data_IF_999320320875
#
_entry.id   IF_999320320875
#
_cell.length_a   1.000
_cell.length_b   1.000
_cell.length_c   1.000
_cell.angle_alpha   90.00
_cell.angle_beta   90.00
_cell.angle_gamma   90.00
#
_symmetry.space_group_name_H-M   'P 1'
#
loop_
_entity.id
_entity.type
_entity.pdbx_description
1 polymer ?
#
# COMPACT_ATOMS: atom_id res chain seq x y z
N UNK A 1 1.07 -20.85 17.00
CA UNK A 1 1.07 -21.12 15.78
C UNK A 1 2.73 -20.05 15.40
N UNK A 2 3.69 -20.67 15.50
CA UNK A 2 4.96 -20.23 15.29
C UNK A 2 5.28 -19.28 13.78
N UNK A 3 4.93 -18.26 13.95
CA UNK A 3 5.52 -16.81 12.69
C UNK A 3 6.46 -17.67 12.20
N UNK A 4 6.83 -18.89 11.03
CA UNK A 4 7.66 -18.88 10.27
C UNK A 4 8.01 -17.95 8.91
N UNK A 5 9.11 -16.92 9.18
CA UNK A 5 9.01 -15.87 8.14
C UNK A 5 9.39 -16.45 6.62
N UNK A 6 9.02 -15.60 5.79
CA UNK A 6 8.62 -15.73 4.69
C UNK A 6 9.82 -15.94 3.72
N UNK A 7 10.64 -15.68 4.18
CA UNK A 7 11.53 -15.82 3.75
C UNK A 7 12.99 -15.75 4.27
N UNK A 8 13.14 -17.09 4.63
CA UNK A 8 14.67 -17.72 5.54
C UNK A 8 15.95 -17.20 5.41
N UNK A 9 16.19 -16.30 4.22
CA UNK A 9 17.62 -16.19 3.72
C UNK A 9 18.12 -14.69 3.65
N UNK A 10 17.09 -13.95 3.90
CA UNK A 10 17.12 -12.34 3.71
C UNK A 10 18.01 -12.10 4.89
N UNK A 11 19.08 -11.25 4.72
CA UNK A 11 20.38 -11.22 5.84
C UNK A 11 20.11 -9.58 6.33
N UNK A 12 20.46 -9.71 7.51
CA UNK A 12 20.20 -8.20 8.32
C UNK A 12 20.42 -7.02 7.53
N UNK A 13 21.45 -6.89 6.33
CA UNK A 13 21.99 -6.05 5.77
C UNK A 13 20.95 -5.53 4.78
N UNK A 14 20.08 -6.39 4.14
CA UNK A 14 19.45 -6.84 2.60
C UNK A 14 17.88 -6.03 3.66
N UNK A 15 17.63 -5.79 4.82
CA UNK A 15 16.01 -5.09 4.75
C UNK A 15 15.87 -3.80 4.87
N UNK A 16 16.88 -3.04 5.43
CA UNK A 16 16.94 -1.55 4.56
C UNK A 16 16.67 -1.43 2.61
N UNK A 17 17.01 -2.20 2.22
CA UNK A 17 17.00 -2.05 0.87
C UNK A 17 15.53 -3.04 0.21
N UNK A 18 15.19 -3.99 0.69
CA UNK A 18 13.71 -4.44 0.98
C UNK A 18 12.87 -3.39 0.91
N UNK A 19 12.80 -2.83 2.25
CA UNK A 19 11.75 -1.67 2.52
C UNK A 19 11.85 -0.59 1.67
N UNK A 20 12.70 -0.45 1.35
CA UNK A 20 13.29 0.97 0.73
C UNK A 20 12.25 0.26 -0.79
N UNK A 21 12.37 -0.44 -1.36
CA UNK A 21 11.77 -1.17 -2.66
C UNK A 21 10.40 -0.89 -2.54
N UNK A 22 9.64 -1.64 -1.06
CA UNK A 22 8.69 -1.65 -0.46
C UNK A 22 7.66 -0.05 -0.67
N UNK A 23 8.80 0.52 -0.30
CA UNK A 23 8.31 1.75 -0.35
C UNK A 23 7.39 2.71 -1.51
N UNK A 24 8.85 2.32 -1.93
CA UNK A 24 9.10 2.90 -3.95
C UNK A 24 8.04 2.77 -4.26
N UNK A 25 7.53 1.18 -4.42
CA UNK A 25 6.13 0.63 -4.98
C UNK A 25 4.54 1.43 -4.29
N UNK A 26 4.90 1.34 -3.07
CA UNK A 26 3.72 2.31 -2.61
C UNK A 26 3.82 3.78 -2.84
N UNK A 27 4.62 4.27 -3.38
CA UNK A 27 5.00 5.76 -3.82
C UNK A 27 4.61 5.92 -5.03
N UNK A 28 4.79 5.26 -6.11
CA UNK A 28 4.02 4.72 -7.39
C UNK A 28 2.77 4.39 -7.52
N UNK A 29 2.24 3.57 -6.56
CA UNK A 29 0.32 3.25 -6.56
C UNK A 29 0.12 4.15 -6.15
N UNK A 30 0.76 5.39 -5.01
CA UNK A 30 0.00 6.70 -4.61
C UNK A 30 -0.39 7.27 -5.59
N UNK A 31 1.09 7.46 -6.17
CA UNK A 31 0.92 8.62 -7.51
C UNK A 31 0.00 8.25 -8.43
N UNK A 32 0.13 6.80 -8.60
CA UNK A 32 -1.37 6.29 -10.16
C UNK A 32 -2.48 6.53 -9.23
N UNK A 33 -2.81 6.10 -8.00
CA UNK A 33 -4.32 6.85 -7.36
C UNK A 33 -4.47 8.32 -7.52
N UNK A 34 -3.54 8.91 -7.29
CA UNK A 34 -3.98 10.75 -7.31
C UNK A 34 -4.03 11.13 -8.91
N UNK A 35 -3.94 10.28 -9.94
CA UNK A 35 -3.70 10.90 -10.81
C UNK A 35 -5.26 10.15 -11.82
N UNK A 36 -5.93 8.75 -10.92
CA UNK A 36 -6.94 7.95 -11.57
C UNK A 36 -8.10 9.14 -10.93
N UNK A 37 -7.82 9.88 -9.77
CA UNK A 37 -8.76 10.92 -8.87
C UNK A 37 -8.81 12.08 -9.89
N UNK A 38 -7.46 12.56 -10.26
CA UNK A 38 -8.08 13.87 -11.11
C UNK A 38 -8.73 13.64 -12.32
N UNK A 39 -8.55 12.25 -13.14
CA UNK A 39 -9.50 12.00 -13.96
C UNK A 39 -10.99 11.53 -13.69
N UNK A 40 -11.51 11.15 -12.68
CA UNK A 40 -12.40 10.89 -11.98
C UNK A 40 -12.80 12.59 -11.84
N UNK A 41 -12.72 13.38 -10.78
CA UNK A 41 -12.86 15.02 -10.81
C UNK A 41 -12.96 15.64 -12.03
N UNK A 42 -12.44 15.01 -13.02
CA UNK A 42 -11.79 15.81 -14.57
C UNK A 42 -14.04 15.33 -15.19
N UNK A 43 -14.33 14.34 -14.83
CA UNK A 43 -15.23 13.13 -15.63
C UNK A 43 -16.52 13.87 -14.79
N UNK A 44 -16.49 14.43 -13.55
CA UNK A 44 -17.64 14.46 -12.38
C UNK A 44 -17.94 16.33 -12.69
N UNK A 45 -16.93 17.29 -13.25
CA UNK A 45 -16.95 18.41 -13.76
C UNK A 45 -17.65 18.77 -14.90
N UNK A 46 -17.44 17.41 -16.00
CA UNK A 46 -18.27 17.39 -17.13
C UNK A 46 -19.97 17.13 -17.06
N UNK A 47 -20.35 15.70 -16.24
CA UNK A 47 -21.10 15.69 -16.10
C UNK A 47 -21.90 16.86 -15.05
N UNK A 48 -21.41 17.50 -14.04
CA UNK A 48 -22.22 18.21 -13.48
C UNK A 48 -22.89 19.75 -14.33
N UNK A 49 -21.49 19.89 -15.16
CA UNK A 49 -21.80 21.09 -16.67
C UNK A 49 -23.02 20.72 -17.36
N UNK A 50 -22.87 19.48 -17.65
CA UNK A 50 -24.31 18.64 -18.54
C UNK A 50 -25.80 19.10 -17.80
N UNK A 51 -25.34 18.50 -16.60
CA UNK A 51 -26.69 18.79 -15.33
C UNK A 51 -27.68 19.92 -14.81
N UNK A 52 -26.32 20.62 -14.99
CA UNK A 52 -26.66 22.21 -14.63
C UNK A 52 -27.22 23.08 -16.18
N UNK A 53 -26.81 22.80 -17.56
CA UNK A 53 -26.94 22.96 -19.00
C UNK A 53 -28.97 22.59 -18.83
N UNK A 54 -28.95 21.49 -18.60
CA UNK A 54 -30.14 20.62 -18.44
C UNK A 54 -31.57 21.35 -17.87
N UNK A 55 -32.47 21.88 -18.99
CA UNK A 55 -33.35 22.81 -18.73
C UNK A 55 -34.58 22.03 -18.49
N UNK A 56 -34.75 21.46 -18.21
CA UNK A 56 -36.11 19.99 -17.94
C UNK A 56 -35.84 19.14 -16.50
N UNK A 57 -34.75 20.01 -15.49
CA UNK A 57 -33.92 19.34 -14.28
C UNK A 57 -34.98 20.50 -13.44
N UNK A 58 -36.30 20.76 -13.31
CA UNK A 58 -36.75 21.49 -12.19
C UNK A 58 -36.32 21.57 -10.63
N UNK A 59 -35.56 20.83 -10.28
CA UNK A 59 -35.45 20.25 -9.00
C UNK A 59 -33.78 19.33 -8.67
N UNK A 60 -33.70 19.16 -7.18
CA UNK A 60 -32.25 18.81 -7.07
C UNK A 60 -32.49 17.72 -6.85
N UNK A 61 -33.70 16.67 -6.76
CA UNK A 61 -33.91 15.57 -6.71
C UNK A 61 -33.48 14.56 -8.34
N UNK A 62 -33.90 15.43 -9.15
CA UNK A 62 -33.88 15.21 -10.62
C UNK A 62 -32.58 15.76 -11.03
N UNK A 63 -31.62 16.65 -10.74
CA UNK A 63 -30.06 16.92 -11.02
C UNK A 63 -29.18 15.30 -10.59
N UNK A 64 -29.82 15.34 -9.12
CA UNK A 64 -28.72 14.12 -8.78
C UNK A 64 -29.05 13.16 -9.11
N UNK A 65 -30.35 12.54 -9.84
CA UNK A 65 -30.93 11.07 -10.42
C UNK A 65 -30.00 11.52 -12.11
N UNK A 66 -30.06 12.50 -12.68
CA UNK A 66 -29.47 12.64 -13.98
C UNK A 66 -27.71 12.85 -13.98
N UNK A 67 -27.46 12.98 -12.36
CA UNK A 67 -25.74 12.62 -12.44
C UNK A 67 -25.04 11.80 -12.30
N UNK A 68 -25.94 10.84 -11.30
CA UNK A 68 -25.85 9.36 -10.86
C UNK A 68 -26.12 8.75 -12.22
N UNK A 69 -27.33 8.92 -12.92
CA UNK A 69 -27.44 8.28 -14.57
C UNK A 69 -26.20 8.36 -15.48
N UNK A 70 -25.77 9.56 -15.72
CA UNK A 70 -24.62 9.63 -16.53
C UNK A 70 -23.12 8.97 -16.24
N UNK A 71 -22.76 9.54 -14.81
CA UNK A 71 -21.94 8.71 -14.34
C UNK A 71 -21.89 7.17 -13.93
N UNK A 72 -23.12 6.87 -14.24
CA UNK A 72 -23.00 5.26 -14.22
C UNK A 72 -23.06 4.75 -15.95
N UNK A 73 -22.96 5.37 -16.67
CA UNK A 73 -23.20 5.51 -18.21
C UNK A 73 -21.47 5.50 -18.79
N UNK A 74 -20.77 6.50 -18.04
CA UNK A 74 -19.71 6.80 -18.65
C UNK A 74 -19.03 5.91 -18.07
N UNK A 75 -18.31 5.43 -19.37
CA UNK A 75 -17.29 4.19 -19.37
C UNK A 75 -15.91 4.62 -18.64
N UNK A 76 -15.06 5.98 -18.91
CA UNK A 76 -14.07 6.26 -18.78
C UNK A 76 -13.94 6.65 -17.10
N UNK A 77 -15.38 6.63 -16.43
CA UNK A 77 -15.59 6.77 -15.17
C UNK A 77 -15.42 5.90 -14.10
N UNK A 78 -15.92 4.69 -14.95
CA UNK A 78 -16.26 2.97 -14.48
C UNK A 78 -15.22 2.74 -14.43
N UNK A 79 -14.33 2.58 -15.73
CA UNK A 79 -12.70 2.02 -15.84
C UNK A 79 -11.87 2.60 -14.86
N UNK A 80 -12.22 4.48 -14.92
CA UNK A 80 -11.26 5.26 -13.78
C UNK A 80 -11.40 4.27 -12.70
N UNK A 81 -12.71 4.63 -11.67
CA UNK A 81 -12.92 3.32 -10.54
C UNK A 81 -12.39 2.59 -10.33
N UNK A 82 -12.35 1.57 -11.47
CA UNK A 82 -12.01 0.41 -11.31
C UNK A 82 -10.26 -0.08 -10.86
N UNK A 83 -9.89 0.57 -11.91
CA UNK A 83 -8.66 1.09 -11.40
C UNK A 83 -7.95 1.37 -10.53
N UNK A 84 -8.36 2.33 -9.90
CA UNK A 84 -8.17 3.08 -8.69
C UNK A 84 -8.51 1.79 -7.28
N UNK A 85 -9.81 0.63 -7.38
CA UNK A 85 -10.04 0.29 -6.72
C UNK A 85 -9.10 -1.04 -6.31
N UNK A 86 -8.80 -1.38 -7.76
CA UNK A 86 -7.36 -2.33 -7.86
C UNK A 86 -6.61 -2.02 -7.27
N UNK A 87 -5.77 -0.64 -7.45
CA UNK A 87 -4.65 0.25 -6.88
C UNK A 87 -4.88 0.52 -5.45
N UNK A 88 -6.17 0.43 -4.68
CA UNK A 88 -5.93 0.43 -3.62
C UNK A 88 -5.62 -1.05 -2.55
N UNK A 89 -6.08 -1.91 -3.87
CA UNK A 89 -6.06 -3.01 -2.95
C UNK A 89 -4.83 -3.81 -3.12
N UNK A 90 -3.76 -3.66 -4.11
CA UNK A 90 -2.68 -3.26 -4.42
C UNK A 90 -1.19 -2.75 -3.08
N UNK A 91 -1.81 -1.19 -2.76
CA UNK A 91 -1.77 -0.49 -2.02
C UNK A 91 -1.36 -1.62 -0.45
N UNK A 92 -2.78 -1.88 -0.24
CA UNK A 92 -3.07 -2.27 0.94
C UNK A 92 -1.91 -3.66 1.23
N UNK A 93 -1.66 -4.33 0.10
CA UNK A 93 -1.04 -5.80 0.46
C UNK A 93 0.51 -5.13 0.16
N UNK A 94 0.94 -4.14 -0.28
CA UNK A 94 1.96 -4.02 -0.12
C UNK A 94 2.66 -3.18 0.99
N UNK A 95 1.28 -2.23 1.79
CA UNK A 95 1.58 -2.02 3.42
C UNK A 95 1.79 -3.31 4.34
N UNK A 96 1.35 -4.51 4.04
CA UNK A 96 1.23 -5.60 4.67
C UNK A 96 2.51 -6.41 4.32
N UNK A 97 3.10 -6.10 3.66
CA UNK A 97 4.57 -6.66 3.06
C UNK A 97 5.60 -5.73 3.91
N UNK A 98 5.13 -4.29 3.84
CA UNK A 98 5.91 -3.34 4.58
C UNK A 98 6.00 -3.57 5.98
N UNK A 99 5.32 -3.64 6.63
CA UNK A 99 4.76 -4.09 8.01
C UNK A 99 5.65 -5.79 8.23
N UNK A 100 5.57 -6.62 7.13
CA UNK A 100 6.06 -7.53 7.65
C UNK A 100 7.60 -7.95 7.67
N UNK A 101 8.36 -6.97 6.99
CA UNK A 101 9.52 -6.71 6.61
C UNK A 101 10.20 -6.02 7.69
N UNK A 102 8.83 -5.03 8.44
CA UNK A 102 9.66 -3.91 9.60
C UNK A 102 9.80 -4.98 10.35
N UNK A 103 8.64 -5.99 10.95
CA UNK A 103 8.69 -6.82 12.01
C UNK A 103 9.75 -7.95 11.54
N UNK A 104 10.01 -8.53 10.59
CA UNK A 104 10.92 -9.25 10.33
C UNK A 104 12.30 -9.37 10.58
N UNK A 105 12.64 -7.57 10.39
CA UNK A 105 13.71 -7.13 10.97
C UNK A 105 14.12 -6.78 11.85
N UNK A 106 12.93 -6.26 12.91
CA UNK A 106 12.98 -6.11 14.25
C UNK A 106 13.30 -7.48 14.70
N UNK A 107 12.78 -8.63 14.20
CA UNK A 107 13.00 -9.61 15.33
C UNK A 107 14.82 -10.62 14.87
N UNK A 108 14.85 -10.14 13.58
CA UNK A 108 16.65 -10.75 13.00
C UNK A 108 17.63 -9.68 14.01
N UNK A 109 17.05 -8.88 14.25
CA UNK A 109 18.04 -7.82 15.33
C UNK A 109 18.29 -8.32 16.63
N UNK A 110 16.57 -8.48 17.09
CA UNK A 110 17.26 -9.01 18.21
C UNK A 110 17.25 -10.89 18.74
N UNK A 111 17.40 -11.70 18.12
CA UNK A 111 18.40 -12.87 17.41
C UNK A 111 19.86 -12.29 17.49
N UNK A 112 20.10 -11.38 16.64
CA UNK A 112 21.61 -11.06 16.90
C UNK A 112 22.22 -10.91 17.70
N UNK A 113 21.48 -9.82 18.54
CA UNK A 113 21.72 -9.30 19.64
C UNK A 113 21.98 -10.35 20.72
N UNK A 114 20.53 -11.47 21.11
CA UNK A 114 21.04 -12.30 22.00
C UNK A 114 22.34 -13.40 21.66
N UNK A 115 22.55 -13.55 19.91
CA UNK A 115 23.64 -14.64 19.83
C UNK A 115 24.94 -13.38 20.31
N UNK A 116 25.38 -12.73 19.89
CA UNK A 116 26.19 -11.52 20.56
C UNK A 116 26.42 -11.86 21.94
N UNK A 117 24.93 -11.59 23.07
CA UNK A 117 25.53 -11.40 24.05
C UNK A 117 25.54 -13.10 24.53
N UNK A 118 24.89 -14.22 24.42
CA UNK A 118 25.64 -15.93 24.67
C UNK A 118 26.67 -15.95 24.12
N UNK A 119 27.70 -15.48 23.41
CA UNK A 119 29.42 -15.58 22.71
C UNK A 119 29.81 -14.40 23.89
N UNK A 120 29.66 -13.21 24.27
CA UNK A 120 30.14 -12.49 24.84
C UNK A 120 29.98 -13.13 26.54
N UNK A 121 29.10 -13.73 27.02
CA UNK A 121 28.91 -14.51 29.01
C UNK A 121 29.58 -15.49 28.32
N UNK A 122 29.55 -16.80 27.47
CA UNK A 122 30.89 -18.00 27.28
C UNK A 122 32.03 -17.41 27.21
N UNK A 123 32.42 -16.27 26.77
CA UNK A 123 33.95 -15.42 26.67
C UNK A 123 34.40 -15.35 28.23
N UNK A 124 33.61 -14.68 28.90
CA UNK A 124 34.03 -14.49 30.33
C UNK A 124 33.93 -15.28 31.07
N UNK A 125 32.91 -16.41 30.79
CA UNK A 125 32.87 -17.36 31.89
C UNK A 125 34.23 -18.73 31.96
N UNK A 126 34.99 -18.03 31.09
CA UNK A 126 36.11 -18.64 30.74
C UNK A 126 35.72 -20.30 30.32
N UNK A 127 34.73 -20.14 29.72
CA UNK A 127 34.87 -21.74 28.70
C UNK A 127 35.61 -21.49 27.29
N UNK A 128 36.24 -21.13 27.32
CA UNK A 128 37.48 -20.85 26.20
C UNK A 128 37.37 -21.77 25.34
N UNK A 129 37.09 -22.01 24.41
CA UNK A 129 37.42 -22.74 22.75
C UNK A 129 38.46 -24.08 23.47
N UNK A 130 37.83 -24.94 23.49
CA UNK A 130 38.04 -26.56 23.31
C UNK A 130 37.68 -26.64 21.57
N UNK A 131 38.93 -26.66 20.60
CA UNK A 131 38.21 -26.33 19.19
C UNK A 131 37.95 -28.01 18.88
#
# INVERSE_FOLDING_TARGET
MIYTPKNPDLKLEDYPLEIARCRAVIARIDARLAELAEQQAAIELRIDIAVADDRDLRNSEQRKAKRDQLRSQNYDYQAALALANNQREKRLKQDITLELLRSAFSVAKLVARERIARIAIAEDSGLGLVA
#
